data_IF_300173641201
#
_entry.id   IF_300173641201
#
_cell.length_a   1.000
_cell.length_b   1.000
_cell.length_c   1.000
_cell.angle_alpha   90.00
_cell.angle_beta   90.00
_cell.angle_gamma   90.00
#
_symmetry.space_group_name_H-M   'P 1'
#
loop_
_entity.id
_entity.type
_entity.pdbx_description
1 polymer ?
#
# COMPACT_ATOMS: atom_id res chain seq x y z
N UNK A 1 -7.33 -10.99 -2.04
CA UNK A 1 -6.19 -10.40 -1.67
C UNK A 1 -5.56 -10.64 -0.95
N UNK A 2 -3.96 -11.39 -0.94
CA UNK A 2 -3.41 -11.71 0.06
C UNK A 2 -2.26 -10.54 0.36
N UNK A 3 -1.42 -10.37 1.27
CA UNK A 3 -0.63 -9.68 1.29
C UNK A 3 0.30 -9.83 2.44
N UNK A 4 1.17 -10.17 1.83
CA UNK A 4 2.56 -10.82 2.88
C UNK A 4 3.34 -9.63 3.55
N UNK A 5 3.27 -9.79 4.97
CA UNK A 5 4.29 -9.11 5.54
C UNK A 5 5.31 -9.48 6.17
N UNK A 6 6.82 -9.14 5.44
CA UNK A 6 7.49 -9.59 6.21
C UNK A 6 8.68 -8.47 6.59
N UNK A 7 8.10 -7.57 7.19
CA UNK A 7 9.32 -6.67 8.04
C UNK A 7 9.30 -7.20 9.66
N UNK A 8 10.57 -6.53 9.31
CA UNK A 8 10.82 -6.70 11.03
C UNK A 8 10.74 -5.35 11.50
N UNK A 9 9.65 -5.29 12.33
CA UNK A 9 9.01 -4.02 12.63
C UNK A 9 8.59 -4.56 13.83
N UNK A 10 8.80 -3.27 14.99
CA UNK A 10 7.72 -3.43 16.28
C UNK A 10 6.28 -4.13 15.73
N UNK A 11 5.38 -4.09 17.67
CA UNK A 11 3.91 -4.25 17.19
C UNK A 11 3.67 -3.38 16.72
N UNK A 12 3.80 -2.27 16.98
CA UNK A 12 3.41 -1.11 17.18
C UNK A 12 3.31 -0.81 15.22
N UNK A 13 3.91 -0.77 14.68
CA UNK A 13 4.73 -0.78 13.49
C UNK A 13 3.82 -1.51 12.59
N UNK A 14 3.73 -3.02 12.85
CA UNK A 14 2.52 -3.59 12.03
C UNK A 14 1.69 -3.34 12.45
N UNK A 15 1.18 -3.38 13.49
CA UNK A 15 -0.58 -2.93 13.89
C UNK A 15 -0.63 -1.69 13.17
N UNK A 16 -0.36 -0.97 12.91
CA UNK A 16 -0.22 0.16 12.03
C UNK A 16 -0.70 -0.15 10.45
N UNK A 17 0.74 -1.33 9.66
CA UNK A 17 0.26 -1.55 8.52
C UNK A 17 -0.97 -2.94 8.58
N UNK A 18 -1.24 -3.14 9.24
CA UNK A 18 -2.66 -4.05 9.04
C UNK A 18 -3.77 -3.31 8.86
N UNK A 19 -3.64 -2.41 9.70
CA UNK A 19 -5.11 -1.14 9.67
C UNK A 19 -5.04 -0.74 8.20
N UNK A 20 -3.79 0.12 7.49
CA UNK A 20 -3.82 0.45 6.47
C UNK A 20 -4.50 -0.48 5.69
N UNK A 21 -3.91 -2.08 5.31
CA UNK A 21 -4.15 -3.02 4.53
C UNK A 21 -5.75 -2.80 4.37
N UNK A 22 -6.27 -3.44 6.09
CA UNK A 22 -7.58 -3.66 5.98
C UNK A 22 -8.30 -2.78 5.17
N UNK A 23 -8.22 -1.44 4.95
CA UNK A 23 -8.93 -0.52 4.54
C UNK A 23 -8.47 -0.61 3.07
N UNK A 24 -7.31 -0.16 2.69
CA UNK A 24 -6.60 -0.25 1.27
C UNK A 24 -7.36 -1.70 0.88
N UNK A 25 -7.38 -2.87 1.02
CA UNK A 25 -8.50 -4.06 0.14
C UNK A 25 -10.21 -4.00 0.45
N UNK A 26 -10.64 -2.98 0.74
CA UNK A 26 -12.31 -2.34 0.99
C UNK A 26 -11.90 -1.03 -0.39
N UNK A 27 -11.14 -0.68 -0.49
CA UNK A 27 -10.82 0.88 -1.56
C UNK A 27 -10.26 0.56 -2.84
N UNK A 28 -9.62 -0.36 -2.78
CA UNK A 28 -8.97 -0.69 -4.36
C UNK A 28 -9.11 -1.50 -5.33
N UNK A 29 -9.36 -0.96 -6.16
CA UNK A 29 -9.48 -1.95 -7.06
C UNK A 29 -9.03 -3.05 -7.20
N UNK A 30 -9.15 -3.93 -8.51
CA UNK A 30 -8.37 -5.39 -8.44
C UNK A 30 -6.93 -4.89 -8.94
N UNK A 31 -5.77 -5.30 -8.05
CA UNK A 31 -4.46 -5.30 -8.54
C UNK A 31 -4.69 -6.26 -9.51
N UNK A 32 -3.13 -6.06 -10.39
CA UNK A 32 -2.42 -6.95 -11.52
C UNK A 32 -1.29 -7.56 -10.45
N UNK A 33 -0.86 -7.00 -9.73
CA UNK A 33 0.49 -7.20 -8.87
C UNK A 33 -0.15 -7.11 -7.61
N UNK A 34 0.34 -8.44 -6.76
CA UNK A 34 -0.42 -8.24 -4.96
C UNK A 34 0.27 -7.38 -4.53
N UNK A 35 -0.02 -6.57 -3.10
CA UNK A 35 1.04 -5.86 -2.55
C UNK A 35 1.65 -6.17 -2.23
N UNK A 36 2.53 -5.20 -1.91
CA UNK A 36 4.15 -5.75 -1.39
C UNK A 36 4.30 -4.38 -0.40
N UNK A 37 4.82 -5.24 1.12
CA UNK A 37 4.95 -3.57 2.09
C UNK A 37 6.91 -3.77 2.14
N UNK A 38 7.25 -2.76 1.83
CA UNK A 38 9.10 -2.37 2.05
C UNK A 38 8.63 -1.67 2.82
N UNK A 39 10.15 -1.33 4.08
CA UNK A 39 10.46 -0.74 4.58
C UNK A 39 11.91 0.15 3.77
N UNK A 40 11.24 1.63 4.09
CA UNK A 40 11.79 2.37 3.83
C UNK A 40 13.04 3.12 4.69
N UNK A 41 13.41 4.12 4.19
CA UNK A 41 14.09 4.88 5.46
C UNK A 41 13.30 5.94 6.23
N UNK A 42 13.50 6.37 7.27
CA UNK A 42 12.77 6.69 8.43
C UNK A 42 11.65 6.26 8.88
N UNK A 43 11.88 4.67 8.91
CA UNK A 43 10.91 3.89 9.16
C UNK A 43 9.41 4.12 8.11
N UNK A 44 9.77 4.70 7.47
CA UNK A 44 8.42 4.48 6.34
C UNK A 44 8.33 3.37 5.50
N UNK A 45 7.05 2.94 5.73
CA UNK A 45 6.67 2.25 5.10
C UNK A 45 5.86 2.42 3.81
N UNK A 46 6.14 1.62 2.68
CA UNK A 46 5.85 1.80 1.03
C UNK A 46 4.84 0.40 0.96
N UNK A 47 3.47 0.73 0.48
CA UNK A 47 2.90 -0.41 -0.20
C UNK A 47 3.06 -0.42 -1.46
N UNK A 48 3.37 -1.26 -2.02
CA UNK A 48 3.90 -1.09 -3.58
C UNK A 48 2.34 -2.08 -4.34
N UNK A 49 2.06 -1.52 -5.12
CA UNK A 49 0.79 -2.48 -5.71
C UNK A 49 0.60 -2.20 -7.14
N UNK A 50 0.57 -2.76 -7.93
CA UNK A 50 -0.05 -2.63 -9.71
C UNK A 50 -0.93 -2.69 -9.66
N UNK A 51 -1.41 -1.50 -10.55
CA UNK A 51 -2.72 -1.65 -11.75
C UNK A 51 -2.65 -1.62 -12.80
N UNK A 52 -3.34 -1.81 -13.63
CA UNK A 52 -3.48 -2.11 -15.20
C UNK A 52 -3.67 -0.57 -15.79
N UNK A 53 -4.28 0.33 -14.89
CA UNK A 53 -4.07 2.05 -15.59
C UNK A 53 -3.88 2.89 -14.67
N UNK A 54 -3.53 4.04 -15.36
CA UNK A 54 -3.35 5.53 -14.58
C UNK A 54 -4.38 5.87 -13.64
N UNK A 55 -5.78 5.39 -14.23
CA UNK A 55 -6.48 6.12 -13.15
C UNK A 55 -7.21 5.47 -12.35
N UNK A 56 -6.85 3.64 -12.46
CA UNK A 56 -6.90 3.37 -11.00
C UNK A 56 -5.75 3.56 -9.58
N UNK A 57 -4.24 3.93 -10.64
CA UNK A 57 -3.60 4.18 -9.98
C UNK A 57 -3.41 5.41 -8.85
N UNK A 58 -4.27 6.50 -9.68
CA UNK A 58 -4.76 8.08 -8.98
C UNK A 58 -5.84 7.30 -8.01
N UNK A 59 -6.87 7.07 -8.47
CA UNK A 59 -8.01 6.56 -7.23
C UNK A 59 -7.67 6.29 -6.35
N UNK A 60 -6.81 4.93 -6.30
CA UNK A 60 -6.41 4.39 -5.02
C UNK A 60 -5.50 5.26 -4.08
N UNK A 61 -4.63 5.98 -4.63
CA UNK A 61 -3.97 6.84 -4.31
C UNK A 61 -4.19 7.88 -3.37
N UNK A 62 -5.20 8.71 -4.06
CA UNK A 62 -5.99 9.92 -3.56
C UNK A 62 -6.97 9.15 -1.85
N UNK A 63 -7.38 8.34 -1.88
CA UNK A 63 -7.99 7.55 -1.18
C UNK A 63 -7.48 6.82 0.13
N UNK A 64 -6.37 6.26 -0.27
CA UNK A 64 -4.79 6.23 0.86
C UNK A 64 -4.09 7.16 1.22
N UNK A 65 -4.19 8.28 0.51
CA UNK A 65 -3.61 9.35 1.14
C UNK A 65 -4.42 9.82 2.67
N UNK A 66 -5.44 9.68 2.14
CA UNK A 66 -6.24 10.42 3.96
C UNK A 66 -6.19 9.24 4.92
N UNK A 67 -6.15 7.76 4.49
CA UNK A 67 -5.77 6.90 5.36
C UNK A 67 -4.63 6.97 5.98
N UNK A 68 -3.77 7.02 5.25
CA UNK A 68 -2.25 7.27 5.69
C UNK A 68 -1.97 8.40 6.98
N UNK A 69 -2.82 9.82 6.20
CA UNK A 69 -2.83 10.55 7.37
C UNK A 69 -2.64 10.40 8.88
N UNK A 70 -4.27 9.83 8.56
CA UNK A 70 -5.05 9.42 10.01
C UNK A 70 -4.39 8.56 10.34
N UNK A 71 -3.52 7.97 10.28
CA UNK A 71 -2.71 6.41 10.52
C UNK A 71 -1.36 7.12 11.15
N UNK A 72 -0.76 8.06 10.60
CA UNK A 72 -0.03 8.73 11.01
C UNK A 72 -0.13 9.33 12.51
N UNK A 73 -1.61 10.48 12.27
CA UNK A 73 -1.62 11.20 13.66
C UNK A 73 -1.98 9.84 14.65
N UNK A 74 -2.55 8.98 14.49
CA UNK A 74 -3.32 8.44 15.57
C UNK A 74 -2.03 6.96 16.07
N UNK A 75 -0.78 6.09 15.10
CA UNK A 75 0.00 5.92 15.60
C UNK A 75 1.72 6.48 15.54
N UNK A 76 1.45 7.47 14.82
CA UNK A 76 2.87 7.96 14.54
C UNK A 76 3.86 7.03 13.62
N UNK A 77 3.02 6.19 12.68
CA UNK A 77 3.76 5.32 12.28
C UNK A 77 3.25 6.09 10.45
N UNK A 78 3.95 6.27 9.29
CA UNK A 78 3.81 6.57 8.15
C UNK A 78 3.62 5.31 7.40
N UNK A 79 2.51 4.86 6.89
CA UNK A 79 2.54 4.03 6.27
C UNK A 79 1.84 4.79 4.50
N UNK A 80 2.81 4.50 3.28
CA UNK A 80 2.36 5.18 1.90
C UNK A 80 2.21 4.35 1.32
N UNK A 81 1.60 4.29 0.26
CA UNK A 81 0.77 3.92 -1.25
C UNK A 81 1.64 4.18 -2.25
N UNK A 82 2.39 3.16 -3.03
CA UNK A 82 3.07 3.36 -3.67
C UNK A 82 2.63 2.59 -5.13
N UNK A 83 1.63 3.61 -5.53
CA UNK A 83 0.85 2.50 -6.87
C UNK A 83 1.55 2.29 -8.04
N UNK A 84 1.76 1.43 -8.57
CA UNK A 84 2.47 2.09 -10.26
C UNK A 84 1.37 1.33 -11.30
N UNK A 85 1.66 0.97 -12.66
CA UNK A 85 0.90 1.16 -14.02
C UNK A 85 1.93 -0.48 -14.32
N UNK A 86 1.23 -1.30 -13.96
CA UNK A 86 2.01 -2.81 -14.52
C UNK A 86 1.97 -2.99 -15.97
N UNK A 87 1.60 -2.36 -16.62
CA UNK A 87 1.20 -2.64 -18.36
C UNK A 87 2.37 -3.56 -18.89
N UNK A 88 3.48 -3.46 -18.58
CA UNK A 88 4.90 -3.98 -19.13
C UNK A 88 4.87 -5.61 -18.58
N UNK A 89 4.03 -5.89 -17.94
CA UNK A 89 4.03 -7.08 -16.99
C UNK A 89 2.56 -7.84 -18.24
N UNK A 90 2.19 -6.74 -19.02
CA UNK A 90 1.31 -7.79 -20.14
C UNK A 90 1.87 -8.08 -20.94
N UNK A 91 2.51 -7.22 -21.82
CA UNK A 91 2.98 -6.85 -22.92
C UNK A 91 3.92 -8.40 -22.88
N UNK A 92 4.71 -8.76 -21.95
CA UNK A 92 5.24 -9.77 -22.20
C UNK A 92 4.25 -11.00 -22.33
N UNK A 93 3.04 -11.31 -22.23
CA UNK A 93 2.78 -12.60 -22.46
C UNK A 93 2.09 -12.78 -23.40
#
# INVERSE_FOLDING_TARGET
MKTQIRLEADAKTLDALAKFLAIFEKVSPKPVCQPKAVLGEDNIIFVEVGYQTDEDTFHVGDRMAEVAADLLDETSVLVVLAPFVAAEARQTS
#
